data_IF_349600302881
#
_entry.id   IF_349600302881
#
_cell.length_a   1.000
_cell.length_b   1.000
_cell.length_c   1.000
_cell.angle_alpha   90.00
_cell.angle_beta   90.00
_cell.angle_gamma   90.00
#
_symmetry.space_group_name_H-M   'P 1'
#
loop_
_entity.id
_entity.type
_entity.pdbx_description
1 polymer ?
#
# COMPACT_ATOMS: atom_id res chain seq x y z
N UNK A 1 -0.33 -2.03 -0.91
CA UNK A 1 -1.30 -1.38 -0.16
C UNK A 1 0.03 -0.15 0.38
N UNK A 2 -0.90 1.05 0.20
CA UNK A 2 0.07 2.27 0.79
C UNK A 2 -0.74 3.07 1.49
N UNK A 3 -0.09 3.06 3.01
CA UNK A 3 -0.54 3.79 3.59
C UNK A 3 0.83 4.53 4.45
N UNK A 4 0.95 5.11 5.47
CA UNK A 4 1.78 6.02 6.51
C UNK A 4 1.77 5.30 7.53
N UNK A 5 0.40 5.10 8.25
CA UNK A 5 0.39 5.27 9.48
C UNK A 5 0.72 3.24 9.67
N UNK A 6 1.77 2.67 10.73
CA UNK A 6 2.01 1.48 10.38
C UNK A 6 1.15 0.54 10.72
N UNK A 7 0.20 0.75 12.01
CA UNK A 7 -0.70 -0.15 12.69
C UNK A 7 -1.98 0.25 11.61
N UNK A 8 -2.44 0.92 11.36
CA UNK A 8 -3.40 0.41 10.03
C UNK A 8 -2.90 -0.26 9.16
N UNK A 9 -1.85 0.12 8.38
CA UNK A 9 -1.19 -0.70 7.72
C UNK A 9 -1.09 -2.14 7.50
N UNK A 10 -0.91 -2.52 9.30
CA UNK A 10 -0.69 -3.87 8.75
C UNK A 10 -2.16 -4.60 9.57
N UNK A 11 -3.33 -3.49 10.19
CA UNK A 11 -4.30 -4.10 10.24
C UNK A 11 -5.31 -4.41 8.98
N UNK A 12 -5.36 -2.96 7.90
CA UNK A 12 -6.07 -3.75 6.81
C UNK A 12 -5.38 -4.79 5.94
N UNK A 13 -3.85 -5.04 6.02
CA UNK A 13 -3.18 -5.68 4.88
C UNK A 13 -3.06 -7.13 6.26
N UNK A 14 -3.71 -7.44 7.05
CA UNK A 14 -4.18 -8.76 7.84
C UNK A 14 -5.45 -9.19 7.16
N UNK A 15 -6.04 -8.01 7.47
CA UNK A 15 -7.87 -8.43 6.46
C UNK A 15 -7.93 -8.69 5.51
N UNK A 16 -7.00 -8.06 4.48
CA UNK A 16 -7.40 -8.17 2.91
C UNK A 16 -6.37 -9.93 2.48
N UNK A 17 -5.60 -10.38 3.82
CA UNK A 17 -4.86 -11.62 3.62
C UNK A 17 -5.76 -12.26 4.30
N UNK A 18 -6.95 -12.45 4.84
CA UNK A 18 -8.10 -13.47 5.21
C UNK A 18 -8.99 -13.33 4.28
N UNK A 19 -9.35 -12.47 3.34
CA UNK A 19 -9.94 -12.83 2.45
C UNK A 19 -9.77 -12.97 1.23
N UNK A 20 -8.38 -13.90 1.14
CA UNK A 20 -7.72 -14.81 0.43
C UNK A 20 -6.78 -14.03 -0.89
N UNK A 21 -6.57 -12.58 -0.49
CA UNK A 21 -5.75 -11.85 -1.21
C UNK A 21 -4.40 -12.32 -1.05
N UNK A 22 -3.00 -11.80 -1.58
CA UNK A 22 -1.48 -11.65 -1.62
C UNK A 22 -1.62 -9.91 -1.91
N UNK A 23 -1.41 -9.62 -0.74
CA UNK A 23 -0.84 -8.26 -0.58
C UNK A 23 0.36 -7.71 0.23
N UNK A 24 0.92 -7.07 -0.59
CA UNK A 24 2.56 -6.04 -0.11
C UNK A 24 2.20 -4.99 0.42
N UNK A 25 3.10 -4.56 1.35
CA UNK A 25 2.58 -3.23 2.29
C UNK A 25 3.78 -2.42 1.99
N UNK A 26 3.50 -1.10 2.07
CA UNK A 26 4.47 0.15 1.47
C UNK A 26 4.27 1.12 2.85
N UNK A 27 5.14 1.62 3.21
CA UNK A 27 4.50 3.05 3.92
C UNK A 27 4.47 4.28 3.53
N UNK A 28 5.46 4.50 1.77
CA UNK A 28 5.41 5.27 1.21
C UNK A 28 5.07 5.20 -0.51
N UNK A 29 5.04 6.28 -1.50
CA UNK A 29 4.93 6.48 -2.68
C UNK A 29 6.66 5.89 -3.14
N UNK A 30 7.81 6.02 -2.51
CA UNK A 30 8.97 5.11 -3.06
C UNK A 30 9.60 3.72 -2.65
N UNK A 31 8.69 3.32 -1.77
CA UNK A 31 8.82 1.84 -1.40
C UNK A 31 7.82 1.47 -2.43
N UNK A 32 6.65 1.21 -2.59
CA UNK A 32 5.31 1.50 -3.30
C UNK A 32 5.92 1.15 -4.75
N UNK A 33 6.85 2.42 -5.35
CA UNK A 33 6.87 2.32 -7.06
C UNK A 33 8.32 1.47 -7.21
N UNK A 34 9.24 1.64 -6.43
CA UNK A 34 10.09 0.13 -5.84
C UNK A 34 9.48 -0.92 -6.37
N UNK A 35 8.43 -1.70 -5.59
CA UNK A 35 7.63 -2.46 -5.68
C UNK A 35 7.03 -2.78 -7.09
N UNK A 36 6.23 -1.26 -7.86
CA UNK A 36 5.44 -1.97 -8.70
C UNK A 36 6.64 -1.55 -9.58
N UNK A 37 7.66 -1.27 -9.91
CA UNK A 37 8.78 -1.70 -11.21
C UNK A 37 8.81 -3.18 -11.43
N UNK A 38 8.62 -3.86 -9.82
CA UNK A 38 9.64 -5.11 -10.06
C UNK A 38 8.17 -6.46 -10.22
N UNK A 39 6.88 -5.96 -9.98
CA UNK A 39 5.99 -6.96 -9.90
C UNK A 39 4.82 -6.19 -10.18
N UNK A 40 3.96 -6.85 -10.97
CA UNK A 40 2.49 -6.41 -11.93
C UNK A 40 1.75 -6.56 -10.69
N UNK A 41 1.36 -5.64 -9.90
CA UNK A 41 0.01 -5.40 -9.33
C UNK A 41 -1.37 -5.44 -10.12
N UNK A 42 -2.63 -6.14 -9.90
CA UNK A 42 -3.80 -6.42 -10.38
C UNK A 42 -4.97 -4.62 -9.55
N UNK A 43 -4.33 -4.88 -8.33
CA UNK A 43 -4.99 -3.53 -7.90
C UNK A 43 -4.20 -2.87 -7.03
N UNK A 44 -3.97 -1.48 -6.61
CA UNK A 44 -3.68 -0.49 -5.45
C UNK A 44 -4.41 0.31 -4.94
N UNK A 45 -4.27 0.03 -3.36
CA UNK A 45 -4.83 0.42 -2.14
C UNK A 45 -3.93 1.70 -2.01
N UNK A 46 -4.34 3.42 -1.70
CA UNK A 46 -3.56 4.07 -1.27
C UNK A 46 -4.16 4.86 -0.76
N UNK A 47 -3.79 5.23 0.62
CA UNK A 47 -4.80 6.42 1.50
C UNK A 47 -4.18 7.82 1.01
N UNK A 48 -5.61 8.43 0.72
CA UNK A 48 -5.43 9.93 -0.08
C UNK A 48 -5.09 10.58 0.85
N UNK A 49 -4.45 10.93 2.01
CA UNK A 49 -4.24 12.08 3.42
C UNK A 49 -2.82 11.35 3.54
N UNK A 50 -2.18 10.51 2.89
CA UNK A 50 -0.73 10.64 2.82
C UNK A 50 -0.36 12.30 2.85
N UNK A 51 0.37 13.29 3.81
CA UNK A 51 0.87 14.25 3.50
C UNK A 51 2.28 13.89 3.47
N UNK A 52 2.38 13.93 1.89
CA UNK A 52 3.47 13.73 0.55
C UNK A 52 3.33 13.70 -0.37
N UNK A 53 2.09 13.13 -1.01
CA UNK A 53 1.68 12.92 -2.16
C UNK A 53 1.06 14.71 -2.39
N UNK A 54 2.06 14.89 -3.27
CA UNK A 54 1.26 15.77 -4.08
C UNK A 54 0.53 15.68 -5.64
N UNK A 55 -0.85 16.30 -5.03
CA UNK A 55 -1.93 15.32 -6.38
C UNK A 55 -1.19 15.92 -7.56
N UNK A 56 -0.68 14.59 -8.59
CA UNK A 56 -0.24 14.60 -9.81
C UNK A 56 -1.83 14.09 -10.61
#
# INVERSE_FOLDING_TARGET
>A
MIDDDEDNRALLGRLVRQEGFAVDLAGDATAAMSMIERCQYTLVFTDLRMSGADRF
#
